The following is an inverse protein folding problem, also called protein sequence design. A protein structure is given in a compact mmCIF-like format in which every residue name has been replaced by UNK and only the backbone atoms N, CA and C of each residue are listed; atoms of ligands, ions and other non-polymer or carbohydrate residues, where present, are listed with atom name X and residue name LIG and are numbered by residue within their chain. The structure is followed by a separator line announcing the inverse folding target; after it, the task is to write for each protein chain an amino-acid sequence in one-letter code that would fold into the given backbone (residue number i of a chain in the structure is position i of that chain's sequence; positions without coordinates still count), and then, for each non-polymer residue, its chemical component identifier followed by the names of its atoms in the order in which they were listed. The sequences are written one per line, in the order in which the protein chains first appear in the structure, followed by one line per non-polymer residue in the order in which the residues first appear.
data_IF_371905713994
#
_entry.id   IF_371905713994
#
_cell.length_a   1.000
_cell.length_b   1.000
_cell.length_c   1.000
_cell.angle_alpha   90.00
_cell.angle_beta   90.00
_cell.angle_gamma   90.00
#
_symmetry.space_group_name_H-M   'P 1'
#
loop_
_entity.id
_entity.type
_entity.pdbx_description
1 polymer ?
#
# COMPACT_ATOMS: atom_id res chain seq x y z
N UNK A 1 9.01 -5.93 -17.30
CA UNK A 1 9.05 -5.08 -18.23
C UNK A 1 9.55 -5.86 -19.24
N UNK A 2 9.32 -5.40 -20.37
CA UNK A 2 9.59 -6.46 -21.65
C UNK A 2 10.85 -5.83 -22.50
N UNK A 3 11.76 -4.69 -21.78
CA UNK A 3 12.83 -3.94 -22.25
C UNK A 3 13.64 -5.50 -22.63
N UNK A 4 14.62 -4.88 -23.68
CA UNK A 4 15.75 -5.77 -23.31
C UNK A 4 16.83 -5.40 -22.53
N UNK A 5 17.68 -5.98 -22.14
CA UNK A 5 18.66 -5.28 -21.03
C UNK A 5 19.58 -4.25 -21.95
N UNK A 6 20.20 -3.98 -22.96
CA UNK A 6 20.67 -2.42 -23.23
C UNK A 6 19.70 -1.54 -23.40
N UNK A 7 18.02 -1.25 -23.27
CA UNK A 7 17.47 -0.43 -23.08
C UNK A 7 17.16 -0.09 -22.17
N UNK A 8 17.27 -1.20 -20.99
CA UNK A 8 16.97 -0.96 -19.48
C UNK A 8 17.82 0.21 -19.03
N UNK A 9 19.36 -0.69 -19.59
CA UNK A 9 20.31 -0.02 -19.34
C UNK A 9 20.49 1.36 -19.70
N UNK A 10 20.53 1.46 -20.81
CA UNK A 10 20.15 3.12 -21.28
C UNK A 10 19.34 3.94 -20.44
N UNK A 11 18.18 3.65 -20.43
CA UNK A 11 17.00 4.09 -19.71
C UNK A 11 17.70 4.43 -18.30
N UNK A 12 18.20 3.86 -17.36
CA UNK A 12 18.50 4.06 -16.01
C UNK A 12 19.90 5.01 -16.08
N UNK A 13 20.79 5.00 -17.00
CA UNK A 13 21.74 5.46 -17.44
C UNK A 13 21.68 6.71 -17.41
N UNK A 14 20.33 7.31 -18.23
CA UNK A 14 19.96 8.81 -18.31
C UNK A 14 19.22 9.13 -17.27
N UNK A 15 18.43 8.15 -16.28
CA UNK A 15 17.56 8.43 -15.34
C UNK A 15 17.67 7.42 -14.28
N UNK A 16 18.67 8.26 -13.10
CA UNK A 16 18.76 7.31 -12.11
C UNK A 16 17.60 6.71 -11.48
N UNK A 17 17.45 5.49 -11.03
CA UNK A 17 16.58 4.87 -10.01
C UNK A 17 16.67 4.82 -8.84
N UNK A 18 16.30 5.00 -7.62
CA UNK A 18 16.50 4.40 -6.29
C UNK A 18 17.08 3.38 -5.87
N UNK A 19 18.53 3.05 -5.83
CA UNK A 19 18.48 1.50 -5.30
C UNK A 19 18.18 1.52 -3.67
N UNK A 20 17.52 0.63 -3.88
CA UNK A 20 17.26 -0.03 -2.06
C UNK A 20 17.75 -1.39 -1.36
N UNK A 21 18.70 -2.13 -2.49
CA UNK A 21 19.47 -2.90 -2.15
C UNK A 21 20.83 -3.60 -2.79
N UNK A 22 21.82 -4.08 -2.26
CA UNK A 22 22.91 -4.21 -3.04
C UNK A 22 22.95 -5.04 -4.47
N UNK A 23 21.69 -5.08 -4.36
CA UNK A 23 21.55 -6.20 -6.13
C UNK A 23 21.49 -5.18 -6.95
N UNK A 24 21.64 -5.64 -8.28
CA UNK A 24 22.08 -5.18 -9.60
C UNK A 24 20.70 -5.01 -10.12
N UNK A 25 20.00 -3.44 -10.42
CA UNK A 25 19.17 -3.15 -11.00
C UNK A 25 18.64 -4.34 -11.52
N UNK A 26 17.45 -4.51 -12.23
CA UNK A 26 16.83 -5.49 -13.31
C UNK A 26 15.18 -5.34 -13.53
N UNK A 27 14.99 -5.59 -14.99
CA UNK A 27 13.73 -5.39 -15.72
C UNK A 27 12.86 -6.69 -15.29
N UNK A 28 13.40 -7.62 -14.15
CA UNK A 28 12.52 -8.65 -13.86
C UNK A 28 11.97 -8.08 -12.30
N UNK A 29 12.65 -7.12 -11.64
CA UNK A 29 12.09 -6.78 -10.07
C UNK A 29 10.88 -5.73 -10.62
N UNK A 30 9.77 -6.12 -10.08
CA UNK A 30 8.54 -5.40 -10.12
C UNK A 30 8.82 -4.19 -9.52
N UNK A 31 9.97 -3.73 -8.89
CA UNK A 31 10.23 -2.33 -8.56
C UNK A 31 10.91 -1.48 -9.65
N UNK A 32 12.35 -2.37 -9.98
CA UNK A 32 13.07 -0.91 -10.90
C UNK A 32 12.16 -1.37 -12.51
N UNK A 33 11.38 -2.57 -12.56
CA UNK A 33 10.34 -2.49 -14.19
C UNK A 33 9.88 -1.12 -14.02
N UNK A 34 9.02 -1.27 -12.95
CA UNK A 34 7.79 -0.25 -12.78
C UNK A 34 8.84 1.44 -12.80
N UNK A 35 9.90 1.87 -11.77
CA UNK A 35 10.56 3.04 -11.70
C UNK A 35 11.24 3.24 -12.95
N UNK A 36 12.22 2.27 -13.99
CA UNK A 36 12.17 2.28 -15.43
C UNK A 36 11.15 2.60 -16.47
N UNK A 37 10.03 1.96 -16.28
CA UNK A 37 8.93 2.55 -17.17
C UNK A 37 8.35 3.82 -17.25
N UNK A 38 8.65 4.08 -16.18
CA UNK A 38 8.12 5.74 -15.47
C UNK A 38 9.32 6.95 -16.20
N UNK A 39 10.25 6.69 -15.97
CA UNK A 39 11.55 7.16 -16.05
C UNK A 39 11.64 6.95 -17.73
N UNK A 40 11.23 6.55 -18.32
CA UNK A 40 11.08 6.10 -20.34
C UNK A 40 10.40 7.23 -20.55
N UNK A 41 8.87 6.46 -20.09
CA UNK A 41 7.98 7.56 -20.39
C UNK A 41 8.26 8.87 -20.34
N UNK A 42 9.00 9.33 -19.40
CA UNK A 42 8.58 10.72 -18.73
C UNK A 42 9.73 11.23 -19.69
N UNK A 43 11.16 10.99 -20.16
CA UNK A 43 11.93 10.58 -21.19
C UNK A 43 11.39 11.14 -22.06
N UNK A 44 10.12 9.91 -22.96
CA UNK A 44 9.84 10.63 -24.63
C UNK A 44 8.51 11.21 -24.18
N UNK A 45 8.86 12.29 -23.10
CA UNK A 45 7.77 13.30 -23.44
C UNK A 45 6.12 13.35 -22.39
N UNK A 46 6.02 12.20 -21.42
CA UNK A 46 5.04 11.88 -20.55
C UNK A 46 4.75 12.56 -19.67
N UNK A 47 5.91 13.57 -18.82
CA UNK A 47 6.09 14.02 -17.49
C UNK A 47 4.99 15.19 -17.05
N UNK A 48 4.25 14.75 -16.01
CA UNK A 48 2.89 15.41 -15.86
C UNK A 48 1.50 15.05 -16.78
N UNK A 49 1.56 13.99 -17.29
CA UNK A 49 0.64 13.22 -17.90
C UNK A 49 0.38 13.97 -19.20
N UNK A 50 1.57 14.46 -19.70
CA UNK A 50 1.37 15.00 -21.24
C UNK A 50 2.05 14.16 -22.17
N UNK A 51 1.53 14.31 -23.53
CA UNK A 51 2.17 13.20 -24.63
C UNK A 51 1.71 12.46 -24.16
N UNK A 52 0.91 11.76 -23.75
CA UNK A 52 0.92 10.02 -23.08
C UNK A 52 1.18 9.03 -24.55
N UNK A 53 -0.31 9.39 -25.33
CA UNK A 53 -0.23 8.95 -26.74
C UNK A 53 1.09 9.11 -27.60
N UNK A 54 1.84 9.89 -27.66
CA UNK A 54 3.27 9.64 -28.22
C UNK A 54 3.92 8.84 -27.20
N UNK A 55 4.44 9.38 -26.39
CA UNK A 55 5.35 8.13 -25.36
C UNK A 55 4.51 6.74 -25.36
N UNK A 56 3.50 6.41 -24.92
CA UNK A 56 3.54 5.23 -25.60
C UNK A 56 3.71 4.55 -27.13
N UNK A 57 3.40 5.38 -28.27
CA UNK A 57 3.62 5.11 -29.51
C UNK A 57 5.37 5.34 -29.66
N UNK A 58 5.86 5.49 -29.18
CA UNK A 58 7.27 5.30 -28.92
C UNK A 58 8.00 4.34 -28.28
N UNK A 59 7.10 4.11 -27.17
CA UNK A 59 7.26 2.59 -26.40
C UNK A 59 6.95 1.57 -27.35
N UNK A 60 5.90 1.53 -28.47
CA UNK A 60 5.21 0.54 -28.50
C UNK A 60 4.72 1.09 -30.35
N UNK A 61 4.88 1.24 -31.36
CA UNK A 61 4.37 1.88 -32.74
C UNK A 61 3.13 1.04 -32.91
N UNK A 62 2.59 0.92 -32.36
CA UNK A 62 0.79 0.35 -32.54
C UNK A 62 -0.01 0.96 -32.39
N UNK A 63 -0.83 1.87 -33.15
CA UNK A 63 -2.29 2.64 -32.41
C UNK A 63 -3.08 1.99 -31.27
N UNK A 64 -3.22 0.26 -32.29
CA UNK A 64 -3.90 -0.33 -31.29
C UNK A 64 -3.45 -0.92 -29.79
N UNK A 65 -2.41 -0.85 -29.79
CA UNK A 65 -1.57 -1.02 -28.05
C UNK A 65 -1.54 0.26 -27.24
N UNK A 66 -1.69 1.53 -28.08
CA UNK A 66 -1.92 3.20 -27.53
C UNK A 66 -3.31 2.96 -27.06
N UNK A 67 -4.25 3.10 -27.50
CA UNK A 67 -5.62 2.73 -27.41
C UNK A 67 -5.38 1.68 -26.21
N UNK A 68 -5.39 0.61 -26.13
CA UNK A 68 -5.98 -0.83 -25.11
C UNK A 68 -4.99 -0.15 -23.45
N UNK A 69 -4.09 0.94 -23.64
CA UNK A 69 -2.75 1.30 -22.16
C UNK A 69 -3.76 2.24 -22.05
N UNK A 70 -4.05 3.53 -23.14
CA UNK A 70 -4.60 4.30 -22.55
C UNK A 70 -6.18 4.48 -21.81
N UNK A 71 -6.83 2.98 -22.42
CA UNK A 71 -7.94 2.54 -21.97
C UNK A 71 -7.90 1.73 -20.49
N UNK A 72 -6.93 1.18 -20.70
CA UNK A 72 -6.74 0.76 -19.35
C UNK A 72 -6.28 1.41 -18.09
N UNK A 73 -5.75 2.50 -18.58
CA UNK A 73 -5.30 4.38 -17.46
C UNK A 73 -6.65 4.55 -17.31
N UNK A 74 -7.84 4.57 -17.80
CA UNK A 74 -8.21 5.31 -17.42
C UNK A 74 -9.28 4.23 -16.42
N UNK A 75 -9.29 3.28 -16.91
CA UNK A 75 -10.40 2.29 -15.88
C UNK A 75 -9.62 2.55 -14.45
N UNK A 76 -8.56 2.31 -14.26
CA UNK A 76 -7.70 2.61 -13.31
C UNK A 76 -7.76 3.83 -12.54
N UNK A 77 -8.09 4.57 -13.46
CA UNK A 77 -8.77 6.23 -12.49
C UNK A 77 -9.81 6.19 -12.58
N UNK A 78 -11.07 5.35 -12.20
CA UNK A 78 -12.21 5.27 -12.21
C UNK A 78 -12.37 4.39 -11.13
N UNK A 79 -12.28 4.03 -9.91
CA UNK A 79 -12.45 2.97 -8.85
C UNK A 79 -14.07 1.97 -8.99
N UNK A 80 -15.03 3.25 -9.97
CA UNK A 80 -16.59 2.32 -10.24
C UNK A 80 -15.99 1.55 -10.99
N UNK A 81 -15.44 1.08 -12.34
CA UNK A 81 -15.02 -0.06 -13.22
C UNK A 81 -14.10 -1.03 -12.79
N UNK A 82 -13.47 -0.63 -11.33
CA UNK A 82 -12.79 -1.84 -10.54
C UNK A 82 -13.87 -2.62 -9.60
N UNK A 83 -14.83 -1.76 -9.63
CA UNK A 83 -15.88 -2.29 -8.38
C UNK A 83 -16.03 -1.51 -7.34
N UNK A 84 -15.25 -0.72 -7.20
CA UNK A 84 -15.25 0.17 -6.47
C UNK A 84 -16.81 0.61 -6.52
N UNK A 85 -17.52 0.93 -5.43
CA UNK A 85 -18.98 1.47 -5.67
C UNK A 85 -19.02 2.98 -4.61
N UNK A 86 -18.07 2.97 -3.43
CA UNK A 86 -18.35 4.57 -3.14
C UNK A 86 -17.17 5.47 -2.46
N UNK A 87 -16.72 6.30 -2.45
CA UNK A 87 -15.65 7.00 -2.48
C UNK A 87 -15.43 6.54 -0.95
N UNK A 88 -14.07 6.68 -0.14
CA UNK A 88 -13.97 6.00 0.99
C UNK A 88 -14.41 7.69 2.18
N UNK A 89 -15.25 7.02 3.35
CA UNK A 89 -15.03 7.75 4.13
C UNK A 89 -14.05 8.28 5.14
N UNK A 90 -14.28 9.73 5.20
CA UNK A 90 -12.97 10.58 5.88
C UNK A 90 -12.02 9.67 6.92
N UNK A 91 -12.64 9.03 7.83
CA UNK A 91 -12.34 8.14 8.76
C UNK A 91 -11.67 7.23 8.07
N UNK A 92 -11.99 6.08 7.11
CA UNK A 92 -11.32 5.41 5.89
C UNK A 92 -9.76 5.51 5.42
N UNK A 93 -10.17 7.23 4.99
CA UNK A 93 -9.50 8.10 4.25
C UNK A 93 -7.93 8.01 4.94
N UNK A 94 -8.40 8.51 6.54
CA UNK A 94 -7.54 9.25 7.74
C UNK A 94 -6.51 7.63 7.90
N UNK A 95 -7.46 6.52 8.19
CA UNK A 95 -6.60 5.51 8.55
C UNK A 95 -5.65 4.73 7.64
N UNK A 96 -5.82 4.95 6.24
CA UNK A 96 -5.02 4.59 5.09
C UNK A 96 -3.81 5.37 5.00
N UNK A 97 -4.03 7.00 4.92
CA UNK A 97 -2.93 7.95 4.70
C UNK A 97 -2.32 7.52 6.31
N UNK A 98 -2.69 7.06 7.40
CA UNK A 98 -1.50 6.75 8.24
C UNK A 98 -1.11 5.30 8.14
N UNK A 99 -1.55 4.73 7.45
CA UNK A 99 -1.13 3.04 7.43
C UNK A 99 0.20 3.17 6.23
N UNK A 100 -0.55 4.33 4.88
CA UNK A 100 0.58 4.18 3.68
C UNK A 100 1.86 4.97 4.68
N UNK A 101 2.20 5.45 5.38
CA UNK A 101 2.91 6.37 5.94
C UNK A 101 3.82 5.61 6.41
N UNK A 102 3.24 3.78 7.03
CA UNK A 102 4.44 3.15 7.59
C UNK A 102 5.05 2.14 6.45
N UNK A 103 4.76 2.56 5.55
CA UNK A 103 5.14 1.76 4.14
C UNK A 103 6.70 1.30 4.55
N UNK A 104 7.25 0.33 4.44
CA UNK A 104 8.58 0.14 4.28
C UNK A 104 9.44 -0.25 6.15
N UNK A 105 8.29 -0.38 6.84
CA UNK A 105 8.91 -0.72 8.16
C UNK A 105 8.60 -2.35 8.43
N UNK A 106 9.54 -3.11 8.90
CA UNK A 106 9.16 -4.52 9.14
C UNK A 106 8.27 -4.74 9.60
N UNK A 107 8.18 -6.37 9.41
CA UNK A 107 7.19 -6.65 10.46
C UNK A 107 7.59 -7.66 11.71
N UNK A 108 7.10 -7.16 12.56
CA UNK A 108 7.39 -7.42 14.13
C UNK A 108 6.53 -8.47 14.88
N UNK A 109 6.69 -9.22 15.02
CA UNK A 109 5.26 -10.05 15.81
C UNK A 109 5.47 -9.27 17.10
N UNK A 110 3.81 -9.16 17.69
CA UNK A 110 3.60 -7.95 18.65
C UNK A 110 3.43 -6.82 18.30
N UNK A 111 4.79 -6.20 18.05
CA UNK A 111 4.80 -4.76 17.70
C UNK A 111 3.94 -3.82 17.28
N UNK A 112 3.82 -2.50 18.05
CA UNK A 112 3.24 -1.79 18.06
C UNK A 112 3.11 -0.15 17.33
N UNK A 113 4.59 -0.54 16.28
CA UNK A 113 5.41 0.18 15.71
C UNK A 113 6.27 0.92 16.41
N UNK A 114 6.81 2.09 15.88
CA UNK A 114 8.35 2.99 16.06
C UNK A 114 8.12 4.10 17.41
N UNK A 115 6.24 4.62 17.68
CA UNK A 115 5.98 5.67 18.57
C UNK A 115 5.79 4.88 20.09
N UNK A 116 5.84 3.40 20.02
CA UNK A 116 5.93 2.11 21.16
C UNK A 116 7.30 1.58 21.41
N UNK A 117 8.19 2.21 20.07
CA UNK A 117 9.37 1.54 20.62
C UNK A 117 9.63 0.41 19.89
N UNK A 118 9.02 -0.14 19.04
CA UNK A 118 9.54 -1.52 18.19
C UNK A 118 10.00 -0.63 17.04
N UNK A 119 10.52 -1.41 16.22
CA UNK A 119 10.96 -1.28 14.72
C UNK A 119 9.90 -1.23 13.48
N UNK A 120 8.82 -1.73 14.26
CA UNK A 120 7.57 -1.76 13.09
C UNK A 120 6.59 -2.11 13.87
N UNK A 121 5.47 -3.08 13.11
CA UNK A 121 4.41 -3.47 13.20
C UNK A 121 3.69 -4.99 13.02
N UNK A 122 2.80 -5.39 14.19
CA UNK A 122 2.51 -6.79 13.25
C UNK A 122 0.97 -6.25 12.64
N UNK A 123 -0.31 -7.11 12.40
CA UNK A 123 -1.43 -7.15 11.75
C UNK A 123 -2.01 -5.98 12.37
N UNK A 124 -2.32 -6.59 13.98
CA UNK A 124 -3.26 -5.74 14.60
C UNK A 124 -2.78 -4.53 15.22
N UNK A 125 -1.44 -4.40 15.37
CA UNK A 125 -1.05 -3.40 15.65
C UNK A 125 -1.22 -2.04 14.86
N UNK A 126 -0.51 -2.36 13.47
CA UNK A 126 -0.66 -1.51 12.49
C UNK A 126 -1.99 -0.86 12.01
N UNK A 127 -3.26 -2.08 12.06
CA UNK A 127 -4.68 -1.48 12.45
C UNK A 127 -4.99 -1.29 13.20
N UNK A 128 -4.65 -1.27 14.70
CA UNK A 128 -5.00 -0.45 15.72
C UNK A 128 -4.66 0.93 15.90
N UNK A 129 -3.68 1.21 15.14
CA UNK A 129 -2.77 2.74 15.19
C UNK A 129 -3.48 3.56 13.96
N UNK A 130 -3.78 2.74 12.90
CA UNK A 130 -4.16 3.60 11.82
C UNK A 130 -5.68 3.94 12.46
N UNK A 131 -6.77 3.06 12.71
CA UNK A 131 -7.70 3.94 13.16
C UNK A 131 -7.90 4.23 14.31
N UNK A 132 -7.41 4.33 15.57
CA UNK A 132 -6.98 5.18 16.38
C UNK A 132 -6.51 7.07 15.50
N UNK A 133 -6.05 7.12 14.78
CA UNK A 133 -5.81 8.28 14.11
C UNK A 133 -7.01 9.15 13.89
N UNK A 134 -7.83 8.11 13.33
CA UNK A 134 -9.22 8.28 13.10
C UNK A 134 -10.61 8.46 14.08
N UNK A 135 -9.48 8.37 15.01
CA UNK A 135 -10.40 8.30 16.59
C UNK A 135 -11.16 6.77 16.62
N UNK A 136 -10.92 5.80 16.15
CA UNK A 136 -11.96 4.99 16.34
C UNK A 136 -10.58 3.67 16.82
N UNK A 137 -11.38 3.41 18.65
CA UNK A 137 -10.52 2.66 19.38
C UNK A 137 -10.64 1.06 18.98
N UNK A 138 -9.41 0.53 18.19
CA UNK A 138 -9.77 -0.55 18.50
C UNK A 138 -8.83 -1.84 19.29
N UNK A 139 -9.37 -2.71 19.21
CA UNK A 139 -8.74 -3.83 20.17
C UNK A 139 -7.41 -4.38 19.87
N UNK A 140 -6.12 -4.87 20.54
CA UNK A 140 -5.41 -4.91 20.12
C UNK A 140 -4.82 -6.59 19.63
N UNK A 141 -5.93 -7.61 19.71
CA UNK A 141 -6.17 -8.90 19.12
C UNK A 141 -7.23 -8.41 17.91
N UNK A 142 -7.13 -9.17 16.77
CA UNK A 142 -8.07 -9.55 16.37
C UNK A 142 -8.97 -10.75 16.02
N UNK A 143 -8.80 -11.51 17.36
CA UNK A 143 -9.44 -12.33 17.91
C UNK A 143 -11.12 -12.42 18.97
N UNK A 144 -12.04 -11.98 17.81
CA UNK A 144 -13.43 -11.78 18.59
C UNK A 144 -13.47 -12.89 19.15
N UNK A 145 -14.09 -12.40 20.80
CA UNK A 145 -14.93 -12.92 21.85
C UNK A 145 -16.29 -12.56 22.09
N UNK A 146 -16.84 -11.49 21.22
CA UNK A 146 -18.13 -11.29 21.35
C UNK A 146 -18.60 -11.40 20.32
N UNK A 147 -20.30 -11.96 20.31
CA UNK A 147 -21.21 -11.96 19.42
C UNK A 147 -22.02 -10.63 18.84
N UNK A 148 -21.67 -9.72 19.22
CA UNK A 148 -22.05 -8.24 19.06
C UNK A 148 -21.51 -7.22 18.77
N UNK A 149 -21.77 -6.58 17.91
CA UNK A 149 -20.98 -4.61 17.02
C UNK A 149 -21.36 -4.04 18.42
N UNK A 150 -21.04 -3.86 18.88
CA UNK A 150 -21.12 -3.03 19.92
C UNK A 150 -19.95 -2.32 20.17
N UNK A 151 -19.19 -1.07 19.82
CA UNK A 151 -18.25 -0.16 20.07
C UNK A 151 -17.44 -0.57 21.32
N UNK A 152 -16.42 -0.58 22.01
CA UNK A 152 -15.60 -1.27 22.84
C UNK A 152 -15.66 0.43 23.52
N UNK A 153 -16.63 1.39 23.80
CA UNK A 153 -17.20 2.33 24.44
C UNK A 153 -16.18 2.11 25.88
N UNK A 154 -15.19 3.08 26.54
CA UNK A 154 -14.75 3.10 27.68
C UNK A 154 -15.99 3.66 28.53
N UNK A 155 -16.32 2.62 29.38
CA UNK A 155 -17.34 3.04 30.88
C UNK A 155 -16.68 1.83 31.65
N UNK A 156 -15.42 3.00 32.04
CA UNK A 156 -14.83 2.51 33.74
C UNK A 156 -16.49 2.58 34.59
N UNK A 157 -17.07 1.01 34.85
CA UNK A 157 -17.64 0.56 35.79
C UNK A 157 -16.87 -0.12 36.81
N UNK A 158 -16.54 0.48 37.88
CA UNK A 158 -15.88 0.18 39.37
C UNK A 158 -16.88 -0.68 39.51
N UNK A 159 -16.60 -2.20 39.97
CA UNK A 159 -17.45 -3.47 40.82
C UNK A 159 -16.78 -4.71 40.58
N UNK A 160 -16.67 -5.53 41.53
CA UNK A 160 -15.22 -6.15 41.92
C UNK A 160 -15.38 -7.78 41.17
N UNK A 161 -14.46 -8.33 39.71
CA UNK A 161 -14.08 -9.05 39.32
C UNK A 161 -14.06 -9.95 40.52
N UNK A 162 -15.22 -11.18 40.59
CA UNK A 162 -15.32 -12.93 40.93
C UNK A 162 -14.13 -13.40 40.29
N UNK A 163 -13.22 -13.85 40.29
CA UNK A 163 -12.11 -14.84 39.87
C UNK A 163 -12.82 -16.22 39.21
N UNK A 164 -12.23 -16.50 37.73
CA UNK A 164 -12.86 -17.36 37.23
C UNK A 164 -11.65 -18.56 36.92
N UNK A 165 -11.59 -19.39 37.63
CA UNK A 165 -10.37 -20.30 37.79
C UNK A 165 -9.95 -20.89 36.62
N UNK A 166 -8.59 -20.83 36.19
CA UNK A 166 -8.08 -21.45 35.18
C UNK A 166 -8.11 -23.25 35.66
N UNK A 167 -9.16 -23.73 35.27
CA UNK A 167 -8.85 -25.39 35.03
C UNK A 167 -7.72 -25.62 33.59
N UNK A 168 -6.78 -25.84 34.54
CA UNK A 168 -5.61 -26.62 33.24
C UNK A 168 -5.59 -27.89 33.88
N UNK A 169 -5.61 -29.41 33.46
CA UNK A 169 -4.75 -30.44 33.09
C UNK A 169 -5.31 -31.27 32.54
N UNK A 170 -4.48 -31.74 31.25
CA UNK A 170 -4.36 -32.77 29.94
C UNK A 170 -5.76 -33.23 29.10
#
# INVERSE_FOLDING_TARGET
MQFLQPTFDAVIAKHPIPQQEAQALSPYVPRDAIYTAVAYLCGSGARGGRNLHQAILIYNPAEWYVAKVLALAQDYQNPSDLGGTTEPSPAAKEAIDYAEGQLGLPYVWGGNGPEDGDAGFDCSGLTKAAYATAGIPLLRNCRRTVPDWSPCSSKKTTGPWRSCPLRNTR
#
